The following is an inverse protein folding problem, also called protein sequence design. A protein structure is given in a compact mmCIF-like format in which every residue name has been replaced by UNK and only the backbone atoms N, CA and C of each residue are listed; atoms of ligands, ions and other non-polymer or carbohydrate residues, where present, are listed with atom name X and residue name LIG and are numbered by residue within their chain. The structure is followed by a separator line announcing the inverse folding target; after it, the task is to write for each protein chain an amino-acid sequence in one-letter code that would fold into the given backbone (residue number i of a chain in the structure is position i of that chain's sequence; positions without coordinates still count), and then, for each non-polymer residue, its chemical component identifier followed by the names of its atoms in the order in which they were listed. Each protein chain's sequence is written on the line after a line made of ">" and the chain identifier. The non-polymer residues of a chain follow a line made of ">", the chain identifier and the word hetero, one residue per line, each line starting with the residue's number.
data_IF_186935542348
#
_entry.id   IF_186935542348
#
_cell.length_a   1.000
_cell.length_b   1.000
_cell.length_c   1.000
_cell.angle_alpha   90.00
_cell.angle_beta   90.00
_cell.angle_gamma   90.00
#
_symmetry.space_group_name_H-M   'P 1'
#
loop_
_entity.id
_entity.type
_entity.pdbx_description
1 polymer ?
#
# COMPACT_ATOMS: atom_id res chain seq x y z
N UNK A 1 53.91 7.86 2.91
CA UNK A 1 53.24 8.80 3.55
C UNK A 1 51.55 9.52 2.77
N UNK A 2 52.19 10.20 1.23
CA UNK A 2 50.50 10.40 0.32
C UNK A 2 49.58 9.73 0.24
N UNK A 3 50.24 8.48 0.42
CA UNK A 3 48.84 7.58 0.48
C UNK A 3 48.21 7.35 1.48
N UNK A 4 48.75 7.25 2.94
CA UNK A 4 47.78 7.19 4.26
C UNK A 4 47.57 8.45 4.36
N UNK A 5 47.83 9.88 4.28
CA UNK A 5 47.01 11.30 4.32
C UNK A 5 46.24 11.13 2.84
N UNK A 6 46.08 10.61 2.11
CA UNK A 6 45.54 10.24 1.11
C UNK A 6 43.76 9.95 1.41
N UNK A 7 44.28 8.37 2.13
CA UNK A 7 43.33 7.54 2.87
C UNK A 7 42.08 8.35 4.49
N UNK A 8 43.22 8.95 4.75
CA UNK A 8 42.85 9.70 6.11
C UNK A 8 41.66 10.89 5.61
N UNK A 9 41.78 11.93 4.37
CA UNK A 9 41.14 12.49 4.04
C UNK A 9 39.67 11.80 3.64
N UNK A 10 40.11 10.80 3.16
CA UNK A 10 38.86 10.40 2.37
C UNK A 10 37.97 9.31 3.29
N UNK A 11 38.54 9.25 4.79
CA UNK A 11 38.04 8.98 5.31
C UNK A 11 37.02 9.78 6.31
N UNK A 12 38.16 11.18 6.46
CA UNK A 12 37.34 12.34 7.30
C UNK A 12 36.31 13.20 6.00
N UNK A 13 36.38 13.40 4.97
CA UNK A 13 34.99 13.69 4.40
C UNK A 13 34.32 12.71 4.15
N UNK A 14 33.84 11.37 4.54
CA UNK A 14 32.56 10.47 4.18
C UNK A 14 32.17 10.42 5.78
N UNK A 15 32.65 11.27 6.85
CA UNK A 15 32.49 11.06 8.17
C UNK A 15 30.80 12.27 8.14
N UNK A 16 30.67 12.98 7.70
CA UNK A 16 29.53 13.92 7.63
C UNK A 16 28.14 13.60 6.90
N UNK A 17 28.36 12.35 6.00
CA UNK A 17 26.72 12.14 5.37
C UNK A 17 26.42 10.90 6.20
N UNK A 18 27.16 10.62 7.26
CA UNK A 18 26.13 9.40 8.28
C UNK A 18 25.97 10.25 9.19
N UNK A 19 25.86 11.72 9.90
CA UNK A 19 24.73 12.22 10.68
C UNK A 19 23.50 13.68 9.86
N UNK A 20 23.65 13.00 8.71
CA UNK A 20 22.49 13.67 8.13
C UNK A 20 21.46 13.15 8.62
N UNK A 21 20.62 13.58 10.13
CA UNK A 21 19.31 13.63 10.30
C UNK A 21 18.21 13.44 9.32
N UNK A 22 17.23 13.07 9.22
CA UNK A 22 16.22 13.08 7.65
C UNK A 22 15.74 14.86 8.02
N UNK A 23 15.62 15.80 7.39
CA UNK A 23 15.53 17.26 7.41
C UNK A 23 14.18 16.46 7.15
N UNK A 24 12.78 16.37 8.12
CA UNK A 24 11.31 16.64 8.01
C UNK A 24 11.65 17.95 7.39
N UNK A 25 10.66 18.79 6.42
CA UNK A 25 10.28 19.68 6.36
C UNK A 25 8.65 20.40 6.61
N UNK A 26 8.23 19.58 7.21
CA UNK A 26 6.91 19.25 7.46
C UNK A 26 6.50 18.36 9.15
N UNK A 27 5.75 18.38 9.66
CA UNK A 27 5.37 17.19 10.80
C UNK A 27 4.20 17.07 10.12
N UNK A 28 4.03 15.77 9.67
CA UNK A 28 3.37 15.07 9.36
C UNK A 28 2.14 13.94 9.98
N UNK A 29 0.73 13.51 10.00
CA UNK A 29 0.55 11.98 10.23
C UNK A 29 1.14 11.02 10.28
N UNK A 30 1.64 10.04 10.42
CA UNK A 30 2.27 8.74 10.14
C UNK A 30 0.94 7.68 10.38
N UNK A 31 -0.08 7.80 11.70
CA UNK A 31 -0.77 6.78 11.99
C UNK A 31 -2.36 7.59 12.42
N UNK A 32 -3.44 7.02 11.75
CA UNK A 32 -4.48 8.14 11.98
C UNK A 32 -5.49 6.75 12.10
N UNK A 33 -6.36 6.67 13.22
CA UNK A 33 -7.39 5.94 13.92
C UNK A 33 -8.70 6.66 14.27
N UNK A 34 -9.36 6.63 13.77
CA UNK A 34 -9.98 6.27 11.90
C UNK A 34 -9.05 6.39 11.22
N UNK A 35 -8.52 5.88 10.25
CA UNK A 35 -8.02 6.33 9.31
C UNK A 35 -8.93 8.10 8.30
N UNK A 36 -8.35 8.34 7.46
CA UNK A 36 -9.04 9.62 6.87
C UNK A 36 -10.04 8.45 5.83
N UNK A 37 -11.28 9.54 5.22
CA UNK A 37 -12.39 8.64 4.64
C UNK A 37 -12.67 7.69 5.19
N UNK A 38 -12.71 7.08 6.41
CA UNK A 38 -13.52 5.64 7.06
C UNK A 38 -14.86 5.74 7.19
N UNK A 39 -15.71 4.75 6.41
CA UNK A 39 -17.13 5.07 6.67
C UNK A 39 -17.15 4.10 7.88
N UNK A 40 -18.35 4.46 8.94
CA UNK A 40 -17.97 4.20 10.50
C UNK A 40 -19.91 3.96 10.42
N UNK A 41 -20.42 3.00 11.54
CA UNK A 41 -21.68 2.95 11.66
C UNK A 41 -21.87 3.92 12.33
N UNK A 42 -21.13 4.60 13.58
CA UNK A 42 -21.23 5.38 14.75
C UNK A 42 -20.24 6.04 14.98
N UNK A 43 -19.97 7.54 15.03
CA UNK A 43 -19.32 8.51 15.32
C UNK A 43 -17.86 8.16 16.36
N UNK A 44 -16.40 8.10 16.05
CA UNK A 44 -15.56 7.67 16.88
C UNK A 44 -15.80 8.43 18.04
N UNK A 45 -15.76 7.26 19.26
CA UNK A 45 -15.08 7.58 20.84
C UNK A 45 -14.03 8.61 20.79
N UNK A 46 -13.08 7.89 19.88
CA UNK A 46 -11.86 8.52 19.89
C UNK A 46 -11.12 8.82 18.73
N UNK A 47 -10.32 9.38 18.66
CA UNK A 47 -9.52 10.19 17.35
C UNK A 47 -8.06 9.95 17.85
N UNK A 48 -7.43 8.87 17.21
CA UNK A 48 -5.80 8.67 17.93
C UNK A 48 -4.87 8.69 16.75
N UNK A 49 -3.80 9.87 16.42
CA UNK A 49 -3.14 10.08 15.57
C UNK A 49 -1.51 9.85 16.29
N UNK A 50 -0.28 9.90 15.43
CA UNK A 50 0.41 9.61 15.82
C UNK A 50 1.24 10.47 14.78
N UNK A 51 2.15 11.35 14.94
CA UNK A 51 3.22 12.04 13.78
C UNK A 51 4.46 11.53 13.76
N UNK A 52 4.95 12.24 12.89
CA UNK A 52 6.63 12.07 12.45
C UNK A 52 7.60 12.21 12.99
N UNK A 53 6.97 13.50 14.09
CA UNK A 53 7.81 14.15 14.87
C UNK A 53 7.10 14.46 16.36
N UNK A 54 7.49 14.26 17.62
CA UNK A 54 7.05 14.88 18.83
C UNK A 54 6.18 16.37 18.46
N UNK A 55 5.07 16.47 19.29
CA UNK A 55 4.21 17.71 19.19
C UNK A 55 5.08 18.64 20.63
N UNK A 56 4.77 19.71 20.43
CA UNK A 56 5.09 20.88 21.37
C UNK A 56 3.88 20.97 22.25
N UNK A 57 3.42 19.69 22.83
CA UNK A 57 1.88 19.92 23.87
C UNK A 57 2.22 20.41 25.14
N UNK A 58 3.29 21.08 25.51
CA UNK A 58 3.21 21.84 27.00
C UNK A 58 2.57 23.49 26.91
N UNK A 59 2.66 23.85 25.54
CA UNK A 59 2.19 24.90 25.86
C UNK A 59 1.00 24.93 24.36
N UNK A 60 -0.41 24.64 24.92
CA UNK A 60 -2.02 25.16 24.57
C UNK A 60 -1.72 25.88 23.21
N UNK A 61 -0.65 26.56 22.95
CA UNK A 61 -0.49 27.64 21.54
C UNK A 61 -0.38 26.88 20.62
N UNK A 62 0.16 25.64 20.86
CA UNK A 62 1.28 25.07 19.99
C UNK A 62 0.72 24.38 18.97
N UNK A 63 -0.94 23.70 19.69
CA UNK A 63 -1.78 22.70 18.98
C UNK A 63 -3.30 23.59 18.71
N UNK A 64 -3.95 23.31 17.52
CA UNK A 64 -5.39 23.76 17.60
C UNK A 64 -5.81 21.66 16.93
N UNK A 65 -7.02 21.66 17.31
CA UNK A 65 -7.82 20.49 16.96
C UNK A 65 -9.31 20.78 17.43
N UNK A 66 -10.07 20.63 16.08
CA UNK A 66 -11.20 20.94 16.34
C UNK A 66 -12.26 19.72 15.43
N UNK A 67 -13.54 19.16 15.98
CA UNK A 67 -14.10 18.02 15.75
C UNK A 67 -15.21 18.87 15.19
N UNK A 68 -15.80 18.27 13.99
CA UNK A 68 -16.48 19.05 13.14
C UNK A 68 -18.09 18.03 13.05
N UNK A 69 -19.10 18.24 13.46
CA UNK A 69 -20.34 17.63 13.33
C UNK A 69 -21.16 17.63 11.29
N UNK A 70 -21.77 16.76 10.87
CA UNK A 70 -22.20 16.87 9.96
C UNK A 70 -23.24 17.94 9.81
N UNK A 71 -23.53 18.64 11.24
CA UNK A 71 -24.49 19.85 11.25
C UNK A 71 -23.59 21.35 11.61
N UNK A 72 -22.41 21.03 11.56
CA UNK A 72 -21.60 22.53 11.44
C UNK A 72 -21.79 22.47 13.04
N UNK A 73 -21.51 22.18 13.66
CA UNK A 73 -21.25 22.19 15.21
C UNK A 73 -19.82 21.61 15.49
N UNK A 74 -18.63 22.92 15.98
CA UNK A 74 -18.02 22.20 16.25
C UNK A 74 -17.97 21.34 17.94
N UNK A 75 -16.96 20.40 18.21
CA UNK A 75 -17.94 19.40 19.45
C UNK A 75 -16.33 19.92 20.64
N UNK A 76 -16.89 20.50 21.92
CA UNK A 76 -15.56 20.13 22.62
C UNK A 76 -15.11 18.80 23.02
N UNK A 77 -13.84 18.82 23.36
CA UNK A 77 -13.20 17.55 23.48
C UNK A 77 -12.01 17.79 24.74
N UNK A 78 -11.60 16.46 24.89
CA UNK A 78 -10.70 16.09 25.72
C UNK A 78 -9.61 15.52 25.36
N UNK A 79 -8.08 16.06 25.13
CA UNK A 79 -7.02 16.00 24.62
C UNK A 79 -5.81 15.09 25.44
N UNK A 80 -5.28 14.09 25.22
CA UNK A 80 -4.51 13.04 26.22
C UNK A 80 -3.42 13.26 25.26
N UNK A 81 -2.36 13.93 24.97
CA UNK A 81 -0.88 13.00 24.82
C UNK A 81 -0.18 12.58 25.14
N UNK A 82 0.03 10.94 24.53
CA UNK A 82 1.19 10.56 24.42
C UNK A 82 2.23 10.60 25.57
N UNK A 83 3.23 10.04 26.25
CA UNK A 83 4.60 10.38 26.61
C UNK A 83 5.30 10.47 25.14
N UNK A 84 6.21 11.50 25.59
CA UNK A 84 7.21 12.22 24.35
C UNK A 84 5.97 12.76 23.36
N UNK A 85 5.08 12.68 23.45
CA UNK A 85 4.31 13.86 22.44
C UNK A 85 4.18 13.40 20.91
N UNK A 86 4.49 12.40 20.94
CA UNK A 86 4.85 11.59 19.61
C UNK A 86 3.06 11.44 19.02
N UNK A 87 2.45 10.74 19.75
CA UNK A 87 0.77 10.23 19.54
C UNK A 87 0.01 10.88 20.38
N UNK A 88 -1.66 10.97 20.55
CA UNK A 88 -2.29 12.09 21.11
C UNK A 88 -3.83 11.32 20.81
N UNK A 89 -4.28 11.50 21.60
CA UNK A 89 -5.84 10.61 21.69
C UNK A 89 -7.13 12.13 22.10
N UNK A 90 -7.71 11.99 21.12
CA UNK A 90 -8.97 12.82 21.44
C UNK A 90 -9.86 12.52 21.47
N UNK A 91 -10.84 13.06 22.13
CA UNK A 91 -11.92 12.61 23.09
C UNK A 91 -13.04 13.56 22.83
N UNK A 92 -13.59 12.84 21.18
CA UNK A 92 -14.85 14.21 20.74
C UNK A 92 -16.16 14.57 22.26
N UNK A 93 -16.76 15.46 22.85
CA UNK A 93 -17.51 15.29 23.49
C UNK A 93 -19.06 15.07 22.76
N UNK A 94 -18.89 13.90 22.31
CA UNK A 94 -20.28 13.33 21.38
C UNK A 94 -21.50 13.86 22.31
N UNK A 95 -22.79 14.14 21.25
CA UNK A 95 -24.02 14.72 22.46
C UNK A 95 -24.41 13.07 21.95
N UNK A 96 -25.66 12.82 22.88
CA UNK A 96 -26.45 11.44 23.08
C UNK A 96 -27.31 11.31 22.06
N UNK A 97 -27.35 12.07 20.89
CA UNK A 97 -28.23 11.85 19.73
C UNK A 97 -26.65 12.10 18.44
N UNK A 98 -26.95 11.06 18.05
CA UNK A 98 -25.01 11.09 17.41
C UNK A 98 -26.20 11.14 15.49
N UNK A 99 -25.81 12.70 15.09
CA UNK A 99 -26.30 12.34 13.33
C UNK A 99 -25.62 11.76 12.54
N UNK A 100 -26.06 10.97 11.29
CA UNK A 100 -25.39 10.60 10.36
C UNK A 100 -25.35 11.34 9.32
N UNK A 101 -23.67 11.08 8.51
CA UNK A 101 -22.98 12.36 7.33
C UNK A 101 -22.16 12.15 7.78
N UNK A 102 -21.06 13.13 7.38
CA UNK A 102 -19.51 13.51 7.18
C UNK A 102 -19.30 14.07 8.39
N UNK A 103 -18.33 13.78 9.34
CA UNK A 103 -17.81 14.32 9.84
C UNK A 103 -16.14 14.66 9.97
N UNK A 104 -16.03 16.00 10.69
CA UNK A 104 -14.29 16.14 9.88
C UNK A 104 -13.46 16.67 11.15
N UNK A 105 -12.28 16.32 11.39
CA UNK A 105 -11.50 16.68 12.60
C UNK A 105 -10.29 17.02 11.62
N UNK A 106 -10.47 18.42 12.09
CA UNK A 106 -9.15 19.22 11.77
C UNK A 106 -8.36 19.35 12.56
N UNK A 107 -6.78 19.47 12.53
CA UNK A 107 -5.88 19.57 12.99
C UNK A 107 -4.58 20.51 12.93
N UNK A 108 -3.96 21.06 13.52
CA UNK A 108 -2.68 21.94 13.52
C UNK A 108 -1.56 21.78 15.01
N UNK A 109 -0.53 21.00 14.07
CA UNK A 109 0.47 20.61 15.58
C UNK A 109 1.80 21.65 15.34
N UNK A 110 2.44 22.03 16.08
CA UNK A 110 3.91 22.63 16.04
C UNK A 110 4.75 21.60 16.68
N UNK A 111 5.90 21.35 16.02
CA UNK A 111 7.25 20.38 16.32
C UNK A 111 7.85 20.86 17.45
N UNK A 112 7.72 19.70 18.52
CA UNK A 112 9.05 20.07 20.30
C UNK A 112 9.95 20.65 19.98
N UNK A 113 10.63 20.04 18.69
CA UNK A 113 12.32 20.94 18.23
C UNK A 113 11.92 21.77 17.01
N UNK A 114 12.13 22.77 17.11
CA UNK A 114 12.32 23.67 15.62
C UNK A 114 10.92 24.90 15.33
N UNK A 115 10.79 25.10 14.10
CA UNK A 115 9.90 26.15 14.10
C UNK A 115 8.65 25.23 13.26
N UNK A 116 8.63 23.81 13.33
CA UNK A 116 7.96 23.49 11.94
C UNK A 116 6.32 23.23 12.30
N UNK A 117 5.53 23.36 11.01
CA UNK A 117 4.01 23.41 11.77
C UNK A 117 3.44 22.13 10.87
N UNK A 118 2.63 21.68 11.07
CA UNK A 118 1.58 20.75 10.09
C UNK A 118 0.18 21.02 10.76
N UNK A 119 -0.56 20.98 9.43
CA UNK A 119 -2.13 21.31 9.88
C UNK A 119 -2.49 20.28 8.35
N UNK A 120 -3.41 19.54 8.63
CA UNK A 120 -4.70 18.82 7.62
C UNK A 120 -6.31 18.61 8.48
N UNK A 121 -6.59 17.98 7.16
CA UNK A 121 -8.57 17.59 7.87
C UNK A 121 -8.39 16.42 7.80
N UNK A 122 -9.04 15.45 8.61
CA UNK A 122 -10.05 13.90 8.32
C UNK A 122 -11.52 13.93 8.21
N UNK A 123 -11.77 13.23 7.27
CA UNK A 123 -13.29 13.20 6.74
C UNK A 123 -13.29 11.85 7.28
N UNK A 124 -14.67 11.51 8.09
CA UNK A 124 -15.31 10.49 8.60
C UNK A 124 -16.85 10.39 7.89
N UNK A 125 -17.39 9.64 7.24
CA UNK A 125 -18.46 8.87 6.50
C UNK A 125 -18.56 8.52 7.97
N UNK A 126 -20.49 8.25 8.43
CA UNK A 126 -21.06 8.22 9.43
C UNK A 126 -22.59 7.75 9.15
N UNK A 127 -22.69 6.56 9.57
CA UNK A 127 -24.06 5.49 8.77
C UNK A 127 -24.05 4.38 8.61
N UNK A 128 -25.35 4.07 8.34
CA UNK A 128 -25.78 2.24 7.91
C UNK A 128 -25.24 2.65 6.40
N UNK A 129 -23.37 1.53 6.16
CA UNK A 129 -22.94 0.73 5.13
C UNK A 129 -24.22 -0.14 5.09
N UNK A 130 -24.87 -0.26 3.79
CA UNK A 130 -26.16 -1.10 3.24
C UNK A 130 -25.21 -2.49 3.87
N UNK A 131 -25.48 -3.16 5.07
CA UNK A 131 -25.16 -4.93 4.95
C UNK A 131 -25.33 -5.29 3.94
N UNK A 132 -24.50 -5.53 3.11
CA UNK A 132 -24.64 -6.14 1.91
C UNK A 132 -25.12 -7.38 2.23
N UNK A 133 -26.40 -7.76 2.05
CA UNK A 133 -27.02 -8.64 2.12
C UNK A 133 -26.36 -9.85 2.16
N UNK A 134 -25.90 -11.22 2.81
CA UNK A 134 -24.92 -12.07 1.61
C UNK A 134 -25.36 -12.86 0.76
N UNK A 135 -23.99 -12.64 -0.05
CA UNK A 135 -24.63 -12.88 -1.53
C UNK A 135 -24.99 -14.41 -1.14
N UNK A 136 -25.78 -15.14 -0.84
CA UNK A 136 -25.82 -16.20 -1.24
C UNK A 136 -26.38 -16.11 -2.42
N UNK A 137 -25.67 -16.26 -3.63
CA UNK A 137 -25.61 -16.00 -4.93
C UNK A 137 -24.63 -17.01 -5.58
N UNK A 138 -24.88 -18.27 -5.26
CA UNK A 138 -23.80 -19.45 -6.08
C UNK A 138 -24.75 -19.57 -7.95
N UNK A 139 -24.30 -18.27 -8.71
CA UNK A 139 -24.26 -17.64 -9.71
C UNK A 139 -23.47 -16.83 -10.26
N UNK A 140 -22.07 -16.84 -9.91
CA UNK A 140 -21.43 -16.50 -10.81
C UNK A 140 -20.57 -17.19 -11.28
N UNK A 141 -19.83 -17.18 -12.63
CA UNK A 141 -19.45 -17.96 -13.76
C UNK A 141 -18.37 -18.43 -13.05
N UNK A 142 -17.90 -20.02 -12.75
CA UNK A 142 -16.94 -20.84 -11.71
C UNK A 142 -15.86 -19.81 -12.41
N UNK A 143 -15.54 -19.40 -11.89
CA UNK A 143 -13.61 -18.70 -11.77
C UNK A 143 -12.35 -19.73 -11.73
N UNK A 144 -13.17 -20.58 -11.11
CA UNK A 144 -12.45 -21.59 -10.60
C UNK A 144 -12.49 -23.04 -11.41
N UNK A 145 -13.95 -22.55 -12.71
CA UNK A 145 -13.88 -23.39 -13.97
C UNK A 145 -13.17 -23.26 -14.86
N UNK A 146 -13.03 -21.54 -14.72
CA UNK A 146 -12.55 -20.60 -15.67
C UNK A 146 -11.01 -20.93 -15.74
N UNK A 147 -10.56 -21.11 -14.31
CA UNK A 147 -9.03 -21.42 -13.88
C UNK A 147 -8.62 -22.44 -14.08
N UNK A 148 -9.63 -23.84 -13.74
CA UNK A 148 -9.04 -24.90 -14.25
C UNK A 148 -8.85 -25.38 -15.70
N UNK A 149 -9.74 -25.03 -16.65
CA UNK A 149 -9.73 -24.37 -17.67
C UNK A 149 -8.88 -24.25 -18.59
N UNK A 150 -8.29 -22.94 -17.85
CA UNK A 150 -6.97 -22.48 -18.68
C UNK A 150 -5.64 -23.19 -17.86
N UNK A 151 -5.67 -23.81 -17.03
CA UNK A 151 -4.09 -24.97 -15.96
C UNK A 151 -4.67 -26.20 -17.81
N UNK A 152 -5.54 -26.60 -17.82
CA UNK A 152 -5.13 -27.51 -18.73
C UNK A 152 -4.51 -26.85 -20.18
N UNK A 153 -4.88 -26.39 -20.81
CA UNK A 153 -4.37 -25.60 -21.57
C UNK A 153 -3.10 -25.75 -22.00
N UNK A 154 -2.21 -24.76 -21.43
CA UNK A 154 -0.99 -24.41 -21.05
C UNK A 154 -0.46 -26.32 -20.78
N UNK A 155 -0.83 -26.77 -20.26
CA UNK A 155 0.47 -28.41 -19.61
C UNK A 155 0.10 -29.15 -21.27
N UNK A 156 -1.11 -29.04 -21.55
CA UNK A 156 -0.84 -29.81 -23.10
C UNK A 156 -0.10 -29.75 -24.20
N UNK A 157 0.28 -28.24 -24.44
CA UNK A 157 0.93 -27.75 -25.36
C UNK A 157 2.48 -28.47 -25.09
N UNK A 158 2.84 -28.46 -24.22
CA UNK A 158 4.45 -28.83 -24.08
C UNK A 158 4.34 -30.12 -23.84
N UNK A 159 3.55 -31.27 -23.60
CA UNK A 159 3.85 -32.18 -23.98
C UNK A 159 3.74 -32.77 -25.29
N UNK A 160 3.00 -32.22 -25.83
CA UNK A 160 2.97 -32.64 -27.56
C UNK A 160 4.30 -32.14 -28.01
N UNK A 161 4.77 -30.82 -28.03
CA UNK A 161 5.59 -30.52 -28.51
C UNK A 161 7.23 -31.07 -28.36
N UNK A 162 6.99 -31.33 -27.14
CA UNK A 162 8.51 -32.50 -26.51
C UNK A 162 7.91 -33.93 -27.26
N UNK A 163 7.05 -34.27 -27.07
CA UNK A 163 6.98 -35.74 -28.09
C UNK A 163 6.70 -35.66 -29.63
N UNK A 164 6.82 -34.78 -29.89
CA UNK A 164 6.81 -34.70 -31.58
C UNK A 164 8.66 -34.64 -31.89
N UNK A 165 9.22 -33.55 -30.98
CA UNK A 165 10.84 -33.06 -31.26
C UNK A 165 11.48 -34.63 -31.08
N UNK A 166 10.77 -35.32 -30.00
CA UNK A 166 11.42 -36.89 -29.83
C UNK A 166 11.42 -37.86 -30.83
N UNK A 167 10.21 -37.68 -31.83
CA UNK A 167 9.99 -38.59 -32.95
C UNK A 167 10.53 -38.26 -33.92
N UNK A 168 11.09 -37.06 -34.49
CA UNK A 168 11.70 -36.16 -35.50
C UNK A 168 12.96 -36.56 -35.27
N UNK A 169 13.63 -36.41 -33.51
CA UNK A 169 15.14 -36.54 -33.61
C UNK A 169 15.37 -37.90 -33.85
N UNK A 170 14.41 -39.06 -32.81
CA UNK A 170 14.63 -40.50 -33.41
C UNK A 170 14.69 -40.90 -34.75
N UNK A 171 13.43 -40.59 -36.12
CA UNK A 171 13.55 -40.58 -37.33
C UNK A 171 14.52 -39.89 -38.02
N UNK A 172 16.05 -40.85 -38.14
CA UNK A 172 17.00 -39.67 -38.89
C UNK A 172 16.52 -39.21 -40.36
N UNK A 173 16.29 -38.14 -40.68
CA UNK A 173 15.71 -37.60 -42.32
C UNK A 173 17.29 -37.73 -42.88
N UNK A 174 17.82 -38.72 -43.33
CA UNK A 174 19.21 -39.31 -43.92
C UNK A 174 18.83 -38.76 -46.13
N UNK A 175 20.13 -37.76 -46.00
CA UNK A 175 19.20 -37.06 -47.28
C UNK A 175 20.14 -38.04 -48.51
N UNK A 176 19.78 -38.74 -49.28
CA UNK A 176 20.50 -39.87 -50.16
C UNK A 176 19.78 -40.37 -51.65
N UNK A 177 19.71 -40.15 -52.50
CA UNK A 177 20.83 -39.54 -53.35
C UNK A 177 20.14 -40.28 -54.73
N UNK A 178 19.74 -39.76 -55.96
CA UNK A 178 19.46 -39.83 -57.05
C UNK A 178 20.38 -41.51 -57.85
N UNK A 179 19.87 -42.60 -58.34
CA UNK A 179 20.73 -43.14 -58.80
C UNK A 179 20.10 -43.22 -60.48
N UNK A 180 21.46 -43.01 -61.38
CA UNK A 180 21.35 -43.47 -62.85
C UNK A 180 21.56 -44.82 -63.12
N UNK A 181 20.78 -45.13 -64.52
CA UNK A 181 21.52 -46.23 -65.39
C UNK A 181 20.36 -47.47 -65.01
N UNK A 182 19.59 -47.98 -65.96
CA UNK A 182 19.45 -48.63 -67.05
C UNK A 182 19.35 -50.18 -67.09
N UNK A 183 18.31 -50.63 -67.98
CA UNK A 183 18.34 -51.43 -68.74
C UNK A 183 17.45 -52.83 -68.55
N UNK A 184 16.21 -53.20 -69.04
CA UNK A 184 16.16 -54.16 -69.65
C UNK A 184 14.74 -55.33 -69.48
N UNK A 185 14.08 -55.80 -70.06
CA UNK A 185 13.22 -56.77 -70.48
C UNK A 185 11.89 -56.59 -70.63
N UNK A 186 11.35 -56.78 -71.87
CA UNK A 186 10.75 -57.01 -72.74
C UNK A 186 9.26 -57.88 -72.74
N UNK A 187 8.37 -57.91 -73.70
CA UNK A 187 6.89 -59.02 -73.61
C UNK A 187 6.18 -58.98 -73.03
N UNK A 188 4.67 -58.70 -73.32
CA UNK A 188 3.29 -58.88 -73.91
C UNK A 188 2.49 -58.06 -74.49
#
# INVERSE_FOLDING_TARGET
>A
MKLVLALLLLTLAMAPALLASPAYAQIEIVEADPPDGSELDEPPDVVHLCFSQPVKYRDSASFNFRYVMPDDRALGMRIVFGPGGECVDIFPGLPAVRPEGEYSFEWQVAAAEGDEVGSGTLHFMVGETPEAAGADDDDGPDILLLALITIAGVGGAAVLFTLGYFVRRRIGYDPHRPPEGDEGGDDH
#
